data_IF_267710958341
#
_entry.id   IF_267710958341
#
_cell.length_a   1.000
_cell.length_b   1.000
_cell.length_c   1.000
_cell.angle_alpha   90.00
_cell.angle_beta   90.00
_cell.angle_gamma   90.00
#
_symmetry.space_group_name_H-M   'P 1'
#
loop_
_entity.id
_entity.type
_entity.pdbx_description
1 polymer ?
#
# COMPACT_ATOMS: atom_id res chain seq x y z
N UNK A 1 22.01 0.49 1.88
CA UNK A 1 20.55 0.75 2.41
C UNK A 1 20.47 1.44 3.48
N UNK A 2 20.15 2.78 3.49
CA UNK A 2 20.45 3.23 4.43
C UNK A 2 18.45 3.52 4.66
N UNK A 3 18.31 2.96 6.35
CA UNK A 3 16.99 2.71 6.90
C UNK A 3 17.25 3.61 8.49
N UNK A 4 16.24 4.68 8.18
CA UNK A 4 16.21 5.51 9.28
C UNK A 4 14.92 5.48 10.00
N UNK A 5 14.12 5.02 10.84
CA UNK A 5 13.25 5.11 11.85
C UNK A 5 12.78 6.94 12.68
N UNK A 6 11.85 6.93 12.35
CA UNK A 6 11.41 8.71 12.87
C UNK A 6 10.25 7.87 13.88
N UNK A 7 10.18 8.12 15.37
CA UNK A 7 9.16 8.08 15.64
C UNK A 7 7.92 9.23 15.60
N UNK A 8 6.51 9.04 15.35
CA UNK A 8 5.94 9.86 15.33
C UNK A 8 5.40 10.95 16.56
N UNK A 9 5.57 12.32 16.88
CA UNK A 9 5.43 12.87 17.94
C UNK A 9 3.93 13.16 18.01
N UNK A 10 4.18 13.95 19.41
CA UNK A 10 2.47 14.49 19.63
C UNK A 10 1.94 15.48 18.72
N UNK A 11 2.88 16.28 18.20
CA UNK A 11 2.00 17.11 17.01
C UNK A 11 1.94 16.47 15.70
N UNK A 12 2.66 15.57 15.36
CA UNK A 12 2.08 14.53 14.07
C UNK A 12 0.57 13.22 14.69
N UNK A 13 0.74 13.07 15.98
CA UNK A 13 -0.44 12.15 16.19
C UNK A 13 -1.58 13.23 16.69
N UNK A 14 -1.88 14.50 16.90
CA UNK A 14 -2.69 15.17 16.74
C UNK A 14 -3.21 16.02 15.63
N UNK A 15 -2.39 15.85 14.35
CA UNK A 15 -2.84 16.43 12.99
C UNK A 15 -3.31 15.18 12.23
N UNK A 16 -2.65 14.10 12.28
CA UNK A 16 -3.49 12.83 11.72
C UNK A 16 -4.40 12.31 12.33
N UNK A 17 -4.89 12.51 13.85
CA UNK A 17 -5.58 12.00 14.86
C UNK A 17 -5.58 10.55 14.65
N UNK A 18 -4.25 9.70 15.32
CA UNK A 18 -3.89 8.12 15.07
C UNK A 18 -4.04 8.13 16.51
N UNK A 19 -4.70 8.73 17.32
CA UNK A 19 -4.81 8.55 19.10
C UNK A 19 -3.74 7.70 19.58
N UNK A 20 -2.47 7.57 19.47
CA UNK A 20 -1.41 7.13 19.79
C UNK A 20 -1.78 7.42 21.80
N UNK A 21 -1.81 5.74 22.26
CA UNK A 21 -1.48 6.26 23.69
C UNK A 21 -0.32 6.75 24.05
N UNK A 22 -0.39 7.24 25.20
CA UNK A 22 0.86 7.77 26.12
C UNK A 22 2.22 7.01 26.48
N UNK A 23 1.47 5.72 26.21
CA UNK A 23 2.77 4.52 26.64
C UNK A 23 3.50 4.07 25.09
N UNK A 24 2.61 3.99 23.77
CA UNK A 24 3.21 3.68 22.54
C UNK A 24 3.25 4.69 21.67
N UNK A 25 3.93 4.08 20.47
CA UNK A 25 4.71 5.33 19.38
C UNK A 25 4.58 4.31 18.18
N UNK A 26 3.89 5.30 17.50
CA UNK A 26 3.84 4.57 15.97
C UNK A 26 5.36 5.06 15.14
N UNK A 27 6.08 4.84 13.89
CA UNK A 27 7.13 5.40 13.60
C UNK A 27 6.88 5.08 12.01
N UNK A 28 7.55 6.47 11.52
CA UNK A 28 7.82 6.45 10.02
C UNK A 28 9.22 5.93 9.55
N UNK A 29 9.12 4.76 9.11
CA UNK A 29 10.00 3.96 8.25
C UNK A 29 10.57 4.38 7.10
N UNK A 30 11.79 5.25 6.95
CA UNK A 30 12.39 5.81 5.82
C UNK A 30 13.22 4.86 5.07
N UNK A 31 12.81 4.42 4.57
CA UNK A 31 13.56 3.63 2.99
C UNK A 31 14.16 4.66 2.46
N UNK A 32 15.21 4.39 1.23
CA UNK A 32 15.50 4.75 -0.29
C UNK A 32 16.00 3.95 -1.21
N UNK A 33 15.11 3.56 -2.18
CA UNK A 33 15.22 2.87 -3.06
C UNK A 33 15.57 3.61 -4.59
N UNK A 34 17.29 3.39 -4.81
CA UNK A 34 17.44 3.59 -6.07
C UNK A 34 17.11 2.08 -7.39
N UNK A 35 16.11 2.75 -8.06
CA UNK A 35 16.07 1.59 -9.39
C UNK A 35 16.72 2.23 -10.48
N UNK A 36 17.56 0.96 -11.80
CA UNK A 36 18.31 0.97 -12.96
C UNK A 36 17.75 0.43 -13.54
N UNK A 37 17.37 0.34 -14.84
CA UNK A 37 17.36 -0.05 -15.43
C UNK A 37 15.68 -0.80 -14.96
N UNK A 38 14.27 -0.09 -14.68
CA UNK A 38 13.40 -0.67 -14.79
C UNK A 38 12.26 -1.01 -16.08
N UNK A 39 12.15 -1.86 -15.79
CA UNK A 39 10.98 -2.69 -17.15
C UNK A 39 9.96 -1.95 -17.45
N UNK A 40 9.13 -1.94 -18.82
CA UNK A 40 8.44 -1.64 -18.82
C UNK A 40 6.49 -2.17 -18.22
N UNK A 41 7.07 -3.23 -17.13
CA UNK A 41 6.27 -3.87 -16.33
C UNK A 41 6.36 -3.81 -15.30
N UNK A 42 6.73 -2.21 -14.94
CA UNK A 42 7.09 -1.80 -13.49
C UNK A 42 5.23 -1.75 -12.97
N UNK A 43 5.15 -2.21 -11.71
CA UNK A 43 3.79 -2.38 -10.63
C UNK A 43 4.05 -2.91 -9.32
N UNK A 44 3.12 -2.77 -8.52
CA UNK A 44 3.43 -2.79 -7.29
C UNK A 44 3.91 -1.61 -6.19
N UNK A 45 4.93 -1.93 -5.74
CA UNK A 45 5.27 -1.12 -4.41
C UNK A 45 5.57 -0.09 -4.78
N UNK A 46 6.42 -0.47 -6.01
CA UNK A 46 6.92 0.93 -6.98
C UNK A 46 5.79 2.01 -7.40
N UNK A 47 4.42 1.19 -8.30
CA UNK A 47 3.40 1.86 -8.57
C UNK A 47 3.78 1.50 -10.30
N UNK A 48 3.02 2.00 -10.82
CA UNK A 48 2.69 1.91 -12.11
C UNK A 48 2.79 3.31 -12.91
N UNK A 49 3.16 4.48 -12.04
CA UNK A 49 3.53 5.90 -12.06
C UNK A 49 5.17 5.91 -12.04
N UNK A 50 5.33 4.75 -12.04
CA UNK A 50 6.94 4.82 -12.58
C UNK A 50 7.29 3.97 -13.81
N UNK A 51 6.63 3.57 -14.35
CA UNK A 51 6.72 3.08 -15.53
C UNK A 51 6.57 4.14 -17.04
N UNK A 52 7.93 3.63 -17.92
CA UNK A 52 8.38 4.91 -19.26
C UNK A 52 7.34 5.39 -19.91
N UNK A 53 6.87 6.17 -20.15
CA UNK A 53 6.06 6.80 -20.84
C UNK A 53 4.47 6.67 -20.21
N UNK A 54 4.81 6.76 -18.82
CA UNK A 54 3.10 6.72 -18.08
C UNK A 54 2.08 7.89 -18.32
N UNK A 55 0.53 7.73 -18.67
CA UNK A 55 0.20 8.75 -18.94
C UNK A 55 -1.36 8.31 -17.80
N UNK A 56 -1.38 9.18 -16.91
CA UNK A 56 -2.42 8.99 -15.55
C UNK A 56 -4.08 8.96 -16.22
N UNK A 57 -4.73 7.88 -16.51
CA UNK A 57 -5.86 7.74 -16.47
C UNK A 57 -6.93 8.60 -15.84
N UNK A 58 -6.58 9.28 -14.64
CA UNK A 58 -7.28 9.49 -13.29
C UNK A 58 -8.36 11.13 -13.85
N UNK A 59 -9.63 10.62 -13.56
CA UNK A 59 -10.05 11.94 -13.80
C UNK A 59 -9.59 13.12 -12.89
N UNK A 60 -9.71 14.09 -13.40
CA UNK A 60 -9.07 15.24 -12.40
C UNK A 60 -9.96 16.34 -12.82
N UNK A 61 -10.56 17.06 -11.31
CA UNK A 61 -11.64 17.66 -10.65
C UNK A 61 -12.71 16.97 -10.22
N UNK A 62 -12.26 16.05 -9.58
CA UNK A 62 -13.38 15.48 -8.73
C UNK A 62 -13.15 15.19 -7.60
N UNK A 63 -13.85 15.26 -6.23
CA UNK A 63 -13.66 15.00 -5.31
C UNK A 63 -12.63 14.13 -4.54
N UNK A 64 -12.60 12.85 -5.49
CA UNK A 64 -12.09 11.62 -4.95
C UNK A 64 -12.00 10.79 -6.42
N UNK A 65 -10.82 11.30 -6.89
CA UNK A 65 -10.32 10.69 -8.14
C UNK A 65 -9.39 9.22 -7.91
N UNK A 66 -9.75 8.02 -8.31
CA UNK A 66 -9.51 6.62 -7.90
C UNK A 66 -8.47 6.35 -8.94
N UNK A 67 -7.43 6.28 -8.63
CA UNK A 67 -6.30 5.75 -9.31
C UNK A 67 -5.92 4.23 -8.83
N UNK A 68 -5.32 3.52 -9.96
CA UNK A 68 -5.29 1.54 -9.90
C UNK A 68 -6.07 0.96 -10.95
N UNK A 69 -7.27 1.28 -11.23
CA UNK A 69 -7.94 0.76 -11.83
C UNK A 69 -9.45 -0.61 -11.47
N UNK A 70 -9.69 0.10 -11.40
CA UNK A 70 -11.10 -0.88 -10.17
C UNK A 70 -11.33 -2.40 -10.88
N UNK A 71 -11.69 -2.20 -11.87
CA UNK A 71 -11.87 -3.28 -12.49
C UNK A 71 -10.61 -4.40 -12.90
N UNK A 72 -9.54 -4.02 -12.33
CA UNK A 72 -8.24 -4.97 -12.50
C UNK A 72 -7.97 -5.52 -10.78
N UNK A 73 -7.98 -4.55 -9.63
CA UNK A 73 -8.06 -4.58 -8.29
C UNK A 73 -8.94 -5.16 -7.55
N UNK A 74 -10.16 -4.78 -8.26
CA UNK A 74 -10.85 -5.74 -6.79
C UNK A 74 -10.96 -7.01 -6.36
N UNK A 75 -11.21 -7.15 -4.89
CA UNK A 75 -11.13 -8.31 -4.41
C UNK A 75 -12.26 -8.81 -3.93
N UNK A 76 -12.33 -10.07 -3.51
CA UNK A 76 -13.39 -10.08 -2.74
C UNK A 76 -13.44 -9.49 -1.60
N UNK A 77 -12.91 -9.52 -0.78
CA UNK A 77 -12.88 -9.01 1.04
C UNK A 77 -11.42 -8.21 1.26
N UNK A 78 -11.50 -7.59 2.21
CA UNK A 78 -10.31 -6.29 2.64
C UNK A 78 -9.29 -7.45 3.34
N UNK A 79 -9.29 -8.78 3.44
CA UNK A 79 -7.95 -9.42 3.26
C UNK A 79 -7.72 -10.09 2.39
N UNK A 80 -8.51 -10.26 0.93
CA UNK A 80 -8.28 -11.43 -0.29
C UNK A 80 -7.28 -10.87 -1.24
N UNK A 81 -6.20 -11.62 -1.02
CA UNK A 81 -5.27 -11.30 -1.74
C UNK A 81 -5.44 -11.29 -3.06
N UNK A 82 -6.27 -11.63 -3.69
CA UNK A 82 -6.53 -12.55 -5.11
C UNK A 82 -7.51 -11.49 -5.73
N UNK A 83 -6.94 -10.92 -7.10
CA UNK A 83 -7.82 -9.75 -7.73
C UNK A 83 -7.21 -10.24 -9.07
N UNK A 84 -7.97 -9.74 -10.59
CA UNK A 84 -7.45 -10.60 -11.57
C UNK A 84 -6.11 -10.00 -12.41
N UNK A 85 -5.48 -8.80 -11.53
CA UNK A 85 -4.11 -8.68 -11.83
C UNK A 85 -2.83 -8.87 -11.11
N UNK A 86 -3.43 -9.49 -9.77
CA UNK A 86 -2.64 -10.10 -8.30
C UNK A 86 -1.28 -10.44 -8.74
N UNK A 87 -0.20 -10.38 -8.97
CA UNK A 87 0.96 -11.42 -9.12
C UNK A 87 1.15 -11.93 -7.86
N UNK A 88 1.19 -11.23 -6.94
CA UNK A 88 1.26 -12.55 -5.47
C UNK A 88 -0.35 -12.85 -5.16
N UNK A 89 -0.12 -14.01 -5.88
CA UNK A 89 -1.89 -14.84 -5.26
C UNK A 89 -1.08 -15.76 -4.13
N UNK A 90 -1.33 -15.42 -2.98
CA UNK A 90 -1.10 -16.24 -1.68
C UNK A 90 -2.00 -17.68 -2.49
N UNK A 91 -1.62 -18.61 -1.79
CA UNK A 91 -2.52 -20.13 -1.89
C UNK A 91 -3.67 -19.61 -1.13
N UNK A 92 -4.73 -19.72 -1.95
CA UNK A 92 -6.27 -19.91 -1.04
C UNK A 92 -5.63 -21.21 -0.02
N UNK A 93 -5.89 -20.78 1.27
CA UNK A 93 -5.64 -21.29 1.95
C UNK A 93 -7.30 -21.72 1.89
N UNK A 94 -7.98 -22.85 2.29
CA UNK A 94 -8.88 -23.88 1.80
C UNK A 94 -9.45 -22.82 3.78
N UNK A 95 -10.70 -22.14 2.93
CA UNK A 95 -11.15 -21.50 4.23
C UNK A 95 -12.28 -22.59 5.48
N UNK A 96 -10.51 -23.08 6.40
CA UNK A 96 -11.45 -24.23 7.70
C UNK A 96 -10.09 -24.07 8.20
N UNK A 97 -9.76 -23.57 9.24
CA UNK A 97 -10.98 -23.34 10.63
C UNK A 97 -10.32 -22.29 11.86
N UNK A 98 -10.72 -21.43 12.05
CA UNK A 98 -10.94 -21.36 13.19
C UNK A 98 -9.90 -20.56 14.09
N UNK A 99 -8.84 -19.39 13.39
CA UNK A 99 -7.60 -19.19 14.06
C UNK A 99 -7.63 -17.38 14.16
N UNK A 100 -8.52 -17.04 15.01
CA UNK A 100 -7.86 -16.14 15.37
C UNK A 100 -6.89 -15.45 15.44
N UNK A 101 -6.65 -14.79 14.52
CA UNK A 101 -4.70 -14.14 14.82
C UNK A 101 -5.05 -12.57 15.63
N UNK A 102 -4.87 -13.19 16.90
CA UNK A 102 -4.79 -12.28 18.14
C UNK A 102 -3.35 -11.08 17.63
N UNK A 103 -3.17 -9.88 17.60
CA UNK A 103 -2.50 -9.01 17.56
C UNK A 103 -1.60 -9.29 19.12
#
# INVERSE_FOLDING_TARGET
MDIKVRPIGEEENRVHNYQIPADDTFAHLETQFRFSNLSDLVEGVLGKTYRPGYVSPVKVGVPMPMMGGEDKYQTSSLFSPLCKVCRFQGQPELAATGGVAQY
#
